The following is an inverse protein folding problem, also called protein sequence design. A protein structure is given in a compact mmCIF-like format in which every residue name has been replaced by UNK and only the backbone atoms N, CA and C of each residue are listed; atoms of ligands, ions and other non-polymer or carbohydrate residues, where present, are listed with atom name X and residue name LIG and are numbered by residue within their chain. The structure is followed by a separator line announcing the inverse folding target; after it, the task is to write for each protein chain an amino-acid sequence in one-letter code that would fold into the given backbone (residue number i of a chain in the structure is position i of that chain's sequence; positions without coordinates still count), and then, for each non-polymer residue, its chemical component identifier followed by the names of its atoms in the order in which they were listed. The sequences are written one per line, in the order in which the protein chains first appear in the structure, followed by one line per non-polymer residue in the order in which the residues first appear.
data_IF_598967437539
#
_entry.id   IF_598967437539
#
_cell.length_a   1.000
_cell.length_b   1.000
_cell.length_c   1.000
_cell.angle_alpha   90.00
_cell.angle_beta   90.00
_cell.angle_gamma   90.00
#
_symmetry.space_group_name_H-M   'P 1'
#
loop_
_entity.id
_entity.type
_entity.pdbx_description
1 polymer ?
#
# COMPACT_ATOMS: atom_id res chain seq x y z
N UNK A 1 -20.13 4.65 19.71
CA UNK A 1 -20.13 3.54 18.83
C UNK A 1 -19.05 4.13 16.96
N UNK A 2 -18.03 3.94 16.73
CA UNK A 2 -17.92 4.21 15.13
C UNK A 2 -18.22 3.78 14.41
N UNK A 3 -19.11 4.30 13.43
CA UNK A 3 -19.82 4.15 12.56
C UNK A 3 -18.79 2.59 11.63
N UNK A 4 -19.54 1.72 10.93
CA UNK A 4 -18.26 0.52 10.59
C UNK A 4 -19.23 0.14 8.88
N UNK A 5 -18.69 0.00 7.98
CA UNK A 5 -19.39 -0.21 6.55
C UNK A 5 -18.36 -1.94 5.98
N UNK A 6 -19.14 -2.72 5.83
CA UNK A 6 -18.63 -3.97 5.41
C UNK A 6 -19.21 -4.44 4.24
N UNK A 7 -18.28 -5.07 3.19
CA UNK A 7 -17.37 -5.16 2.27
C UNK A 7 -17.00 -6.56 1.54
N UNK A 8 -17.71 -7.01 0.57
CA UNK A 8 -17.68 -8.40 0.45
C UNK A 8 -16.88 -8.44 -0.86
N UNK A 9 -15.47 -8.78 -0.92
CA UNK A 9 -14.99 -8.75 -2.44
C UNK A 9 -14.68 -10.44 -3.01
N UNK A 10 -14.34 -10.46 -4.21
CA UNK A 10 -13.65 -11.73 -5.17
C UNK A 10 -12.17 -11.12 -5.63
N UNK A 11 -11.21 -11.87 -5.24
CA UNK A 11 -10.16 -10.70 -5.89
C UNK A 11 -8.94 -12.31 -6.20
N UNK A 12 -8.10 -11.82 -6.65
CA UNK A 12 -7.24 -12.70 -6.95
C UNK A 12 -6.45 -13.80 -5.73
N UNK A 13 -5.56 -14.90 -6.08
CA UNK A 13 -5.09 -15.38 -5.32
C UNK A 13 -3.24 -14.97 -4.59
N UNK A 14 -3.14 -13.89 -5.27
CA UNK A 14 -1.94 -12.87 -5.22
C UNK A 14 -2.68 -11.78 -4.54
N UNK A 15 -3.80 -11.06 -4.59
CA UNK A 15 -4.65 -10.03 -3.68
C UNK A 15 -4.15 -11.14 -2.65
N UNK A 16 -4.89 -11.96 -1.96
CA UNK A 16 -5.34 -12.68 -0.69
C UNK A 16 -3.71 -12.91 -0.16
N UNK A 17 -2.80 -13.45 -0.98
CA UNK A 17 -1.81 -13.91 -0.06
C UNK A 17 -1.07 -12.23 -0.14
N UNK A 18 -0.81 -11.24 -0.45
CA UNK A 18 -0.98 -9.85 -0.08
C UNK A 18 -1.74 -9.21 0.89
N UNK A 19 -2.76 -9.68 1.24
CA UNK A 19 -3.19 -9.15 2.73
C UNK A 19 -2.96 -10.13 3.24
N UNK A 20 -2.68 -11.77 3.81
CA UNK A 20 -2.11 -12.34 4.68
C UNK A 20 -1.12 -11.61 4.89
N UNK A 21 -0.08 -11.43 4.06
CA UNK A 21 1.30 -10.93 3.95
C UNK A 21 1.27 -9.49 5.32
N UNK A 22 0.48 -8.74 4.66
CA UNK A 22 0.31 -7.12 5.36
C UNK A 22 -0.11 -7.62 6.79
N UNK A 23 -1.15 -8.45 6.68
CA UNK A 23 -1.63 -8.84 8.28
C UNK A 23 -0.30 -9.56 9.65
N UNK A 24 0.42 -10.44 8.75
CA UNK A 24 1.67 -10.35 8.98
C UNK A 24 2.25 -9.81 9.65
N UNK A 25 2.89 -8.98 8.73
CA UNK A 25 4.03 -7.81 9.11
C UNK A 25 3.38 -6.92 10.14
N UNK A 26 2.00 -6.36 9.80
CA UNK A 26 1.80 -5.10 11.30
C UNK A 26 1.55 -6.10 12.69
N UNK A 27 0.78 -7.36 12.33
CA UNK A 27 1.01 -7.82 13.98
C UNK A 27 2.89 -8.32 14.52
N UNK A 28 3.54 -8.65 13.52
CA UNK A 28 5.06 -9.21 14.16
C UNK A 28 5.48 -7.06 14.24
N UNK A 29 4.92 -5.94 13.83
CA UNK A 29 5.25 -5.28 14.40
C UNK A 29 5.04 -4.79 15.87
N UNK A 30 3.92 -4.98 15.69
CA UNK A 30 3.01 -4.18 17.04
C UNK A 30 2.44 -5.47 18.14
N UNK A 31 3.27 -6.55 17.78
CA UNK A 31 3.63 -7.42 18.72
C UNK A 31 2.08 -8.06 18.83
N UNK A 32 1.34 -8.21 18.45
CA UNK A 32 -0.39 -8.34 18.73
C UNK A 32 -0.88 -8.80 17.30
N UNK A 33 -2.22 -9.41 17.41
CA UNK A 33 -2.56 -10.46 16.32
C UNK A 33 -3.21 -9.05 15.70
N UNK A 34 -2.94 -8.98 14.40
CA UNK A 34 -3.81 -8.21 13.63
C UNK A 34 -4.72 -9.06 12.65
N UNK A 35 -6.31 -8.23 12.25
CA UNK A 35 -7.04 -8.72 11.69
C UNK A 35 -6.75 -7.37 9.80
N UNK A 36 -7.24 -8.12 8.73
CA UNK A 36 -7.65 -7.35 7.39
C UNK A 36 -8.33 -5.94 8.04
N UNK A 37 -9.40 -5.80 8.72
CA UNK A 37 -9.92 -4.95 9.05
C UNK A 37 -8.66 -3.79 9.72
N UNK A 38 -8.18 -4.24 10.96
CA UNK A 38 -7.23 -3.29 11.68
C UNK A 38 -6.19 -2.82 10.43
N UNK A 39 -5.86 -3.63 9.63
CA UNK A 39 -4.25 -3.21 8.99
C UNK A 39 -5.08 -1.57 7.36
N UNK A 40 -6.22 -2.33 7.20
CA UNK A 40 -6.50 -0.90 6.71
C UNK A 40 -7.14 0.04 7.41
N UNK A 41 -7.71 0.11 8.59
CA UNK A 41 -7.92 1.37 9.00
C UNK A 41 -7.01 1.47 9.65
N UNK A 42 -5.42 1.37 9.87
CA UNK A 42 -4.42 1.77 10.21
C UNK A 42 -3.96 2.49 9.50
N UNK A 43 -4.10 2.26 7.86
CA UNK A 43 -3.22 2.52 6.75
C UNK A 43 -4.19 4.00 5.62
N UNK A 44 -5.36 4.24 6.03
CA UNK A 44 -6.25 4.71 5.40
C UNK A 44 -5.75 5.66 4.90
N UNK A 45 -5.44 6.58 6.26
CA UNK A 45 -4.93 7.89 5.84
C UNK A 45 -4.02 8.08 4.96
N UNK A 46 -3.24 6.90 4.88
CA UNK A 46 -1.74 7.12 3.93
C UNK A 46 -2.36 6.70 2.38
N UNK A 47 -3.35 6.32 2.10
CA UNK A 47 -4.06 6.33 0.95
C UNK A 47 -4.17 7.34 -0.39
N UNK A 48 -3.93 8.68 0.07
CA UNK A 48 -4.14 9.79 -0.93
C UNK A 48 -3.08 9.66 -0.85
N UNK A 49 -1.81 9.72 -0.39
CA UNK A 49 -0.12 9.73 -0.72
C UNK A 49 0.00 8.96 -2.09
N UNK A 50 -0.65 8.04 -2.34
CA UNK A 50 -0.51 6.70 -3.65
C UNK A 50 0.02 7.46 -4.83
N UNK A 51 -0.86 8.65 -4.99
CA UNK A 51 -0.62 8.85 -6.63
C UNK A 51 0.51 9.40 -6.80
N UNK A 52 1.21 9.76 -5.87
CA UNK A 52 2.30 11.30 -5.34
C UNK A 52 3.50 10.35 -5.37
N UNK A 53 2.96 9.46 -4.84
CA UNK A 53 4.44 8.53 -4.23
C UNK A 53 4.91 7.30 -5.19
N UNK A 54 3.86 6.78 -6.58
CA UNK A 54 4.36 5.41 -7.12
C UNK A 54 4.12 6.29 -8.84
N UNK A 55 4.65 5.71 -9.59
CA UNK A 55 4.25 5.63 -11.43
C UNK A 55 3.35 5.36 -11.93
N UNK A 56 2.71 6.08 -12.29
CA UNK A 56 1.12 5.21 -13.19
C UNK A 56 1.44 4.38 -13.47
N UNK A 57 2.42 3.80 -14.24
CA UNK A 57 2.54 2.32 -15.01
C UNK A 57 2.47 1.89 -14.29
N UNK A 58 3.57 1.53 -12.72
CA UNK A 58 3.88 0.65 -12.14
C UNK A 58 2.55 -0.06 -11.25
N UNK A 59 1.82 1.50 -10.59
CA UNK A 59 -0.07 1.25 -10.47
C UNK A 59 -0.72 0.36 -11.07
N UNK A 60 -0.67 0.69 -12.57
CA UNK A 60 -1.39 -0.12 -13.70
C UNK A 60 -0.54 -2.09 -13.59
N UNK A 61 0.38 -1.91 -13.67
CA UNK A 61 1.14 -3.09 -13.46
C UNK A 61 0.53 -3.92 -12.36
N UNK A 62 0.94 -3.54 -11.51
CA UNK A 62 0.31 -4.05 -10.04
C UNK A 62 -1.11 -4.85 -9.96
N UNK A 63 -2.12 -3.88 -10.49
CA UNK A 63 -3.38 -3.80 -10.40
C UNK A 63 -3.61 -5.17 -11.59
N UNK A 64 -3.13 -4.86 -12.72
CA UNK A 64 -2.72 -6.70 -13.59
C UNK A 64 -2.24 -7.56 -13.26
N UNK A 65 -1.70 -7.50 -12.45
CA UNK A 65 -0.78 -8.88 -11.53
C UNK A 65 -1.61 -8.93 -10.25
N UNK A 66 -1.85 -8.27 -9.78
CA UNK A 66 -2.69 -8.73 -8.33
C UNK A 66 -4.38 -8.22 -8.33
N UNK A 67 -4.37 -8.36 -9.00
CA UNK A 67 -6.28 -7.94 -9.37
C UNK A 67 -7.14 -8.10 -8.30
N UNK A 68 -8.04 -7.33 -8.22
CA UNK A 68 -9.02 -7.35 -7.48
C UNK A 68 -10.12 -8.16 -7.93
N UNK A 69 -10.03 -8.67 -8.61
CA UNK A 69 -11.02 -9.55 -9.28
C UNK A 69 -10.53 -10.88 -9.35
N UNK A 70 -11.00 -12.06 -9.06
CA UNK A 70 -10.58 -13.36 -8.89
C UNK A 70 -11.69 -14.38 -8.02
N UNK A 71 -11.50 -15.59 -7.55
CA UNK A 71 -12.73 -16.72 -7.34
C UNK A 71 -12.03 -16.80 -5.62
N UNK A 72 -11.45 -15.86 -4.90
CA UNK A 72 -11.22 -16.16 -3.81
C UNK A 72 -12.07 -14.75 -3.15
N UNK A 73 -13.05 -15.00 -2.17
CA UNK A 73 -13.95 -14.75 -1.10
C UNK A 73 -13.08 -13.67 -0.14
N UNK A 74 -13.18 -12.58 0.17
CA UNK A 74 -13.01 -11.68 1.25
C UNK A 74 -14.26 -11.04 1.45
N UNK A 75 -14.24 -11.07 2.74
CA UNK A 75 -15.68 -10.56 3.93
C UNK A 75 -14.24 -9.73 4.84
N UNK A 76 -14.91 -8.44 4.96
CA UNK A 76 -14.08 -7.50 6.34
C UNK A 76 -15.26 -6.27 6.45
N UNK A 77 -15.29 -5.93 7.74
CA UNK A 77 -15.97 -4.60 8.36
C UNK A 77 -14.99 -3.49 8.73
N UNK A 78 -14.90 -2.48 8.07
CA UNK A 78 -13.86 -1.19 8.28
C UNK A 78 -14.76 -0.28 8.95
N UNK A 79 -13.92 1.08 9.26
CA UNK A 79 -14.41 2.41 9.82
C UNK A 79 -14.86 3.16 8.69
N UNK A 80 -16.47 3.60 8.66
CA UNK A 80 -16.99 4.38 7.63
C UNK A 80 -16.29 5.39 7.49
N UNK A 81 -15.16 6.08 8.28
CA UNK A 81 -14.39 7.22 8.00
C UNK A 81 -13.09 6.26 7.05
N UNK A 82 -12.41 5.22 7.43
CA UNK A 82 -11.94 4.64 6.42
C UNK A 82 -11.93 4.37 5.16
N UNK A 83 -13.45 3.85 4.87
CA UNK A 83 -14.22 3.10 3.55
C UNK A 83 -13.76 4.72 2.97
N UNK A 84 -14.22 5.91 3.22
CA UNK A 84 -14.79 7.17 2.67
C UNK A 84 -13.37 7.70 2.42
N UNK A 85 -12.28 7.35 3.02
CA UNK A 85 -10.93 8.20 2.51
C UNK A 85 -10.65 7.55 1.68
N UNK A 86 -10.62 5.85 1.51
CA UNK A 86 -9.74 5.28 0.35
C UNK A 86 -10.88 5.37 -0.93
N UNK A 87 -12.29 5.44 -0.52
CA UNK A 87 -13.11 5.45 -1.67
C UNK A 87 -12.78 6.94 -3.19
N UNK A 88 -12.37 7.90 -1.55
CA UNK A 88 -11.87 9.02 -2.31
C UNK A 88 -10.58 9.07 -2.77
N UNK A 89 -9.27 8.25 -2.21
CA UNK A 89 -8.54 7.97 -2.89
C UNK A 89 -8.86 7.29 -3.96
N UNK A 90 -9.48 6.31 -3.98
CA UNK A 90 -9.60 5.76 -5.31
C UNK A 90 -10.01 6.69 -6.72
N UNK A 91 -10.88 7.33 -6.08
CA UNK A 91 -11.49 8.21 -7.43
C UNK A 91 -9.88 9.44 -7.82
N UNK A 92 -9.22 9.85 -6.67
CA UNK A 92 -7.52 10.45 -7.26
C UNK A 92 -7.02 9.21 -8.06
N UNK A 93 -6.66 8.32 -7.39
CA UNK A 93 -6.04 7.41 -8.21
C UNK A 93 -6.53 6.78 -9.72
N UNK A 94 -7.86 6.71 -9.93
CA UNK A 94 -8.39 6.71 -10.99
C UNK A 94 -8.25 7.90 -12.28
N UNK A 95 -8.37 9.09 -11.53
CA UNK A 95 -7.57 10.20 -12.39
C UNK A 95 -5.85 9.79 -12.86
N UNK A 96 -5.56 9.45 -11.63
CA UNK A 96 -4.04 9.59 -12.27
C UNK A 96 -3.74 8.11 -12.67
N UNK A 97 -4.28 7.51 -12.91
CA UNK A 97 -4.13 6.07 -13.93
C UNK A 97 -4.87 5.85 -15.50
N UNK A 98 -6.10 7.01 -15.23
CA UNK A 98 -6.41 7.19 -16.65
C UNK A 98 -7.40 6.28 -16.88
N UNK A 99 -8.18 5.49 -15.38
CA UNK A 99 -8.61 4.07 -15.68
C UNK A 99 -9.90 4.20 -14.26
N UNK A 100 -10.59 3.21 -14.22
CA UNK A 100 -11.86 3.28 -13.43
C UNK A 100 -10.88 2.50 -12.01
N UNK A 101 -11.21 2.90 -11.22
CA UNK A 101 -10.10 2.25 -9.49
C UNK A 101 -11.55 2.12 -8.65
N UNK A 102 -11.52 0.95 -8.49
CA UNK A 102 -12.41 0.97 -7.17
C UNK A 102 -12.17 0.47 -5.55
N UNK A 103 -12.68 0.60 -4.51
CA UNK A 103 -12.44 0.40 -3.63
C UNK A 103 -11.09 -0.38 -3.31
N UNK A 104 -11.66 -2.21 -3.84
CA UNK A 104 -11.03 -3.32 -3.45
C UNK A 104 -9.14 -2.90 -4.54
N UNK A 105 -9.00 -2.34 -5.80
CA UNK A 105 -7.99 -1.54 -6.49
C UNK A 105 -7.36 -0.50 -5.21
N UNK A 106 -8.07 0.31 -4.43
CA UNK A 106 -7.15 1.77 -4.31
C UNK A 106 -6.46 0.50 -2.56
N UNK A 107 -7.00 -0.23 -2.10
CA UNK A 107 -6.87 -1.46 -1.00
C UNK A 107 -5.95 -2.22 -1.17
N UNK A 108 -5.73 -2.84 -2.33
CA UNK A 108 -4.36 -3.87 -3.08
C UNK A 108 -3.25 -2.85 -3.62
N UNK A 109 -3.02 -1.37 -3.81
CA UNK A 109 -2.17 -0.63 -3.83
C UNK A 109 -1.64 -0.39 -2.29
N UNK A 110 -2.36 0.18 -1.47
CA UNK A 110 -2.68 0.36 -0.12
C UNK A 110 -1.52 -0.69 0.91
N UNK A 111 -1.87 -1.71 0.69
CA UNK A 111 -1.64 -3.13 1.57
C UNK A 111 -0.04 -3.38 0.64
N UNK A 112 0.48 -2.62 -0.73
CA UNK A 112 1.35 -2.85 -1.37
C UNK A 112 2.60 -1.76 -0.88
N UNK A 113 1.94 -0.55 -0.70
CA UNK A 113 2.98 0.56 0.04
C UNK A 113 3.48 -0.08 1.19
N UNK A 114 2.22 -1.09 2.36
CA UNK A 114 2.86 -1.18 3.15
C UNK A 114 3.97 -2.10 3.22
N UNK A 115 3.96 -3.13 2.28
CA UNK A 115 4.79 -4.23 1.77
C UNK A 115 6.63 -3.77 1.42
N UNK A 116 6.20 -2.64 0.39
CA UNK A 116 7.21 -1.78 0.02
C UNK A 116 7.73 -1.02 1.00
N UNK A 117 7.36 -0.46 2.14
CA UNK A 117 7.84 0.27 3.46
C UNK A 117 8.88 -0.76 4.32
N UNK A 118 7.81 -1.94 4.64
CA UNK A 118 8.69 -2.92 5.60
C UNK A 118 9.95 -3.53 4.77
N UNK A 119 9.82 -3.92 3.59
CA UNK A 119 11.00 -4.46 3.09
C UNK A 119 12.13 -3.41 3.25
N UNK A 120 11.20 -1.90 2.82
CA UNK A 120 12.48 -1.08 2.94
C UNK A 120 13.20 -0.69 4.31
N UNK A 121 12.06 -0.18 5.52
CA UNK A 121 12.69 -0.98 6.75
C UNK A 121 13.26 -2.12 7.25
N UNK A 122 13.18 -3.31 6.72
CA UNK A 122 14.14 -4.23 6.75
C UNK A 122 16.04 -3.91 6.43
N UNK A 123 15.87 -3.69 5.01
CA UNK A 123 17.09 -3.24 4.46
C UNK A 123 17.82 -2.52 5.41
N UNK A 124 16.89 -0.92 6.06
CA UNK A 124 17.90 -0.52 6.85
C UNK A 124 18.15 -0.76 7.75
N UNK A 125 17.44 -2.13 8.40
CA UNK A 125 17.74 -2.58 9.97
C UNK A 125 18.94 -3.13 9.75
N UNK A 126 19.19 -4.27 8.88
CA UNK A 126 20.32 -5.01 8.19
C UNK A 126 21.71 -4.45 8.06
N UNK A 127 21.58 -2.99 7.73
CA UNK A 127 22.63 -2.03 8.02
C UNK A 127 22.89 -1.70 9.44
N UNK A 128 22.21 -1.48 10.13
CA UNK A 128 23.08 -1.51 11.48
C UNK A 128 21.91 -0.21 11.95
N UNK A 129 20.73 0.24 11.77
CA UNK A 129 20.05 1.05 12.05
C UNK A 129 18.85 0.68 12.83
N UNK A 130 18.62 1.25 14.25
CA UNK A 130 17.41 0.78 14.58
C UNK A 130 15.62 0.89 13.97
N UNK A 131 14.91 0.41 14.47
CA UNK A 131 13.63 0.47 13.53
C UNK A 131 12.90 1.40 13.46
N UNK A 132 13.93 2.42 14.64
CA UNK A 132 13.40 3.79 14.79
C UNK A 132 13.88 5.19 13.86
N UNK A 133 15.10 4.79 13.70
CA UNK A 133 15.72 5.11 12.61
C UNK A 133 15.85 4.90 11.20
N UNK A 134 15.19 3.64 10.87
CA UNK A 134 15.52 3.23 10.08
C UNK A 134 13.89 3.41 9.36
N UNK A 135 13.22 3.70 9.98
CA UNK A 135 11.66 4.33 9.51
C UNK A 135 11.65 5.63 9.21
N UNK A 136 12.26 6.42 10.31
CA UNK A 136 12.68 7.60 10.00
C UNK A 136 13.27 8.60 8.55
N UNK A 137 14.53 7.87 8.43
CA UNK A 137 15.07 7.97 7.10
C UNK A 137 14.38 7.45 6.24
N UNK A 138 13.11 6.24 6.22
CA UNK A 138 13.07 5.95 4.94
C UNK A 138 11.68 6.90 4.51
N UNK A 139 11.12 7.77 5.39
CA UNK A 139 10.11 8.99 5.08
C UNK A 139 11.01 10.07 4.56
N UNK A 140 12.44 10.55 4.68
CA UNK A 140 13.41 11.12 3.79
C UNK A 140 13.67 10.81 2.41
N UNK A 141 13.49 9.11 2.38
CA UNK A 141 14.01 9.02 1.14
C UNK A 141 12.44 8.41 0.47
N UNK A 142 11.38 8.87 0.60
CA UNK A 142 10.18 9.06 -0.19
C UNK A 142 10.18 10.90 -0.82
N UNK A 143 11.06 10.55 -2.42
CA UNK A 143 11.61 11.63 -2.72
C UNK A 143 10.35 12.30 -3.57
N UNK A 144 10.62 13.59 -2.92
CA UNK A 144 10.46 14.76 -4.22
C UNK A 144 11.32 14.23 -5.67
N UNK A 145 10.36 15.24 -6.43
CA UNK A 145 10.83 15.03 -7.63
C UNK A 145 12.26 15.02 -8.02
N UNK A 146 12.89 13.71 -8.46
CA UNK A 146 14.70 14.15 -9.50
C UNK A 146 15.88 14.43 -9.17
N UNK A 147 16.58 13.98 -8.42
CA UNK A 147 17.67 14.28 -8.41
C UNK A 147 19.08 12.83 -9.00
N UNK A 148 18.21 12.57 -9.84
CA UNK A 148 18.97 11.23 -10.92
C UNK A 148 20.04 12.49 -12.09
N UNK A 149 21.72 12.65 -11.02
CA UNK A 149 22.57 13.25 -12.54
C UNK A 149 22.83 12.28 -13.40
N UNK A 150 22.02 11.81 -14.39
CA UNK A 150 23.16 10.77 -15.28
C UNK A 150 24.63 11.49 -15.82
N UNK A 151 25.45 10.87 -15.04
CA UNK A 151 27.16 10.66 -15.65
C UNK A 151 27.44 9.88 -16.37
N UNK A 152 27.17 11.05 -17.71
CA UNK A 152 28.19 10.50 -18.80
C UNK A 152 29.25 9.78 -18.58
N UNK A 153 29.00 8.52 -19.12
CA UNK A 153 31.09 7.69 -19.33
C UNK A 153 31.77 8.61 -20.49
N UNK A 154 32.56 9.22 -20.02
CA UNK A 154 34.30 9.78 -20.52
C UNK A 154 34.17 8.80 -21.51
N UNK A 155 33.89 8.83 -23.16
CA UNK A 155 34.78 8.13 -23.74
C UNK A 155 35.94 8.69 -24.40
N UNK A 156 36.71 7.46 -24.20
CA UNK A 156 38.07 7.25 -24.32
C UNK A 156 38.93 8.14 -25.43
#
# INVERSE_FOLDING_TARGET
MAAEKAYHISVSDHYFRLTTESIRLLSNKHRFYYSLPMVINERANRTPDLADSYDAEDMRNHLRIISSEGKVKIDFTILETSAGTIEAAAVALGEALGQTVLLPDAVSLMLFDLVVERNATEVLTKLGLSASEAESYRVSLKKKDTNVIRLRPKRP
#
